data_IF_817723471001
#
_entry.id   IF_817723471001
#
_cell.length_a   1.000
_cell.length_b   1.000
_cell.length_c   1.000
_cell.angle_alpha   90.00
_cell.angle_beta   90.00
_cell.angle_gamma   90.00
#
_symmetry.space_group_name_H-M   'P 1'
#
loop_
_entity.id
_entity.type
_entity.pdbx_description
1 polymer ?
#
# COMPACT_ATOMS: atom_id res chain seq x y z
N UNK A 1 -8.53 1.44 11.51
CA UNK A 1 -7.86 2.65 11.56
C UNK A 1 -9.10 3.85 10.33
N UNK A 2 -9.17 4.83 10.53
CA UNK A 2 -9.97 5.59 9.42
C UNK A 2 -9.16 5.97 8.60
N UNK A 3 -9.64 5.98 7.40
CA UNK A 3 -7.95 6.33 6.25
C UNK A 3 -8.16 7.95 6.24
N UNK A 4 -8.70 8.57 7.26
CA UNK A 4 -8.21 10.22 7.46
C UNK A 4 -6.62 10.15 7.82
N UNK A 5 -6.47 8.88 9.00
CA UNK A 5 -5.62 8.54 10.11
C UNK A 5 -4.69 8.39 8.78
N UNK A 6 -4.40 7.39 7.99
CA UNK A 6 -3.16 7.20 6.93
C UNK A 6 -3.03 8.41 6.01
N UNK A 7 -3.74 8.98 5.43
CA UNK A 7 -3.83 10.60 4.65
C UNK A 7 -2.85 11.17 5.50
N UNK A 8 -3.07 11.24 6.96
CA UNK A 8 -2.52 12.28 7.78
C UNK A 8 -0.69 11.96 8.32
N UNK A 9 -0.50 10.98 7.73
CA UNK A 9 0.72 9.98 8.06
C UNK A 9 1.40 9.35 7.04
N UNK A 10 2.10 9.62 6.14
CA UNK A 10 2.46 8.35 5.15
C UNK A 10 3.64 6.95 6.21
N UNK A 11 3.90 7.43 7.17
CA UNK A 11 4.21 6.26 8.17
C UNK A 11 3.40 5.20 8.34
N UNK A 12 2.10 5.63 8.85
CA UNK A 12 1.06 5.27 9.01
C UNK A 12 0.50 3.97 7.83
N UNK A 13 0.02 4.67 6.99
CA UNK A 13 0.16 4.14 5.65
C UNK A 13 1.04 3.07 5.15
N UNK A 14 2.35 3.33 5.12
CA UNK A 14 3.39 2.50 5.05
C UNK A 14 3.39 1.16 6.19
N UNK A 15 3.04 1.64 7.48
CA UNK A 15 3.01 0.38 7.98
C UNK A 15 1.40 -0.64 7.69
N UNK A 16 0.48 0.18 7.30
CA UNK A 16 -1.14 -0.41 6.90
C UNK A 16 -0.52 -1.64 5.56
N UNK A 17 0.00 -0.85 4.61
CA UNK A 17 0.35 -1.82 3.37
C UNK A 17 1.22 -2.61 3.68
N UNK A 18 2.19 -2.86 4.36
CA UNK A 18 2.87 -3.83 4.64
C UNK A 18 2.10 -5.33 5.63
N UNK A 19 1.07 -4.55 6.76
CA UNK A 19 0.20 -5.56 6.67
C UNK A 19 -0.87 -6.27 6.06
N UNK A 20 -1.03 -5.35 4.85
CA UNK A 20 -1.83 -5.85 3.77
C UNK A 20 -1.13 -7.09 2.96
N UNK A 21 0.41 -6.80 2.79
CA UNK A 21 1.10 -7.67 2.41
C UNK A 21 1.45 -9.01 3.06
N UNK A 22 0.91 -9.32 4.32
CA UNK A 22 0.95 -9.99 5.02
C UNK A 22 -0.15 -11.15 4.79
N UNK A 23 -1.28 -10.43 4.28
CA UNK A 23 -2.03 -11.18 3.87
C UNK A 23 -2.28 -11.98 3.08
N UNK A 24 -0.96 -11.99 1.62
CA UNK A 24 -1.09 -12.29 0.55
C UNK A 24 -0.32 -13.80 0.55
N UNK A 25 -0.29 -14.62 -0.20
CA UNK A 25 0.07 -15.86 -0.13
C UNK A 25 1.59 -15.43 -0.29
N UNK A 26 3.10 -16.23 0.30
CA UNK A 26 4.08 -16.05 0.40
C UNK A 26 4.84 -16.00 -0.25
N UNK A 27 4.73 -16.04 -1.86
CA UNK A 27 5.37 -16.17 -2.85
C UNK A 27 4.96 -14.85 -3.66
N UNK A 28 4.50 -14.41 -3.13
CA UNK A 28 3.66 -12.88 -3.73
C UNK A 28 4.12 -11.55 -2.67
N UNK A 29 4.43 -11.77 -1.67
CA UNK A 29 4.62 -11.47 -0.02
C UNK A 29 5.91 -10.07 -0.79
N UNK A 30 6.85 -10.60 -1.09
CA UNK A 30 8.33 -10.05 -0.83
C UNK A 30 7.92 -9.13 -2.51
N UNK A 31 7.94 -9.35 -3.28
CA UNK A 31 7.50 -8.92 -4.31
C UNK A 31 6.50 -7.21 -4.30
N UNK A 32 5.65 -7.40 -3.49
CA UNK A 32 5.09 -6.47 -2.87
C UNK A 32 5.51 -5.68 -2.07
N UNK A 33 6.57 -5.80 -0.81
CA UNK A 33 7.69 -5.32 -0.11
C UNK A 33 8.51 -4.51 -0.58
N UNK A 34 8.74 -5.01 -1.93
CA UNK A 34 9.80 -4.26 -2.72
C UNK A 34 9.23 -3.02 -3.44
N UNK A 35 8.45 -3.27 -3.94
CA UNK A 35 7.13 -2.42 -4.92
C UNK A 35 6.84 -1.61 -4.21
N UNK A 36 6.78 -1.63 -2.34
CA UNK A 36 6.27 -0.28 -1.52
C UNK A 36 7.48 0.30 -1.21
N UNK A 37 8.47 0.11 -1.17
CA UNK A 37 9.87 0.15 -0.39
C UNK A 37 10.14 1.47 -1.87
N UNK A 38 10.41 0.39 -2.89
CA UNK A 38 10.57 1.90 -4.54
C UNK A 38 9.60 2.95 -4.20
N UNK A 39 8.19 2.35 -3.71
CA UNK A 39 7.09 3.49 -4.67
C UNK A 39 7.05 4.64 -3.40
N UNK A 40 7.57 4.32 -2.03
CA UNK A 40 7.90 5.52 -1.48
C UNK A 40 8.59 6.26 -1.44
N UNK A 41 9.94 5.71 -1.98
CA UNK A 41 11.03 6.54 -2.48
C UNK A 41 10.91 7.28 -3.63
N UNK A 42 10.03 6.81 -4.56
CA UNK A 42 9.61 7.72 -6.15
C UNK A 42 9.34 9.00 -5.30
N UNK A 43 8.74 9.07 -3.92
CA UNK A 43 7.61 10.46 -3.90
C UNK A 43 8.13 10.77 -2.51
N UNK A 44 9.86 10.91 -2.61
CA UNK A 44 9.77 11.70 -1.24
C UNK A 44 10.43 13.34 -1.46
N UNK A 45 10.38 13.47 -2.79
CA UNK A 45 10.00 14.98 -2.82
C UNK A 45 8.83 15.61 -3.18
N UNK A 46 7.76 14.93 -2.96
CA UNK A 46 6.33 15.40 -3.12
C UNK A 46 5.87 16.15 -1.78
N UNK A 47 5.90 17.55 -2.28
CA UNK A 47 5.22 18.31 -1.52
C UNK A 47 3.83 19.10 -1.27
N UNK A 48 3.42 18.44 -2.65
CA UNK A 48 2.18 19.12 -2.94
C UNK A 48 1.06 18.18 -1.96
N UNK A 49 -0.29 18.70 -0.99
CA UNK A 49 -0.77 18.32 -0.03
C UNK A 49 -1.61 17.02 -0.59
N UNK A 50 -2.06 17.91 -2.41
CA UNK A 50 -3.31 17.34 -2.70
C UNK A 50 -2.95 15.77 -3.58
N UNK A 51 -1.23 16.18 -3.90
CA UNK A 51 -0.93 14.98 -4.89
C UNK A 51 -0.48 13.83 -3.56
N UNK A 52 0.10 14.18 -2.28
CA UNK A 52 0.06 13.36 -1.51
C UNK A 52 -1.41 12.51 -1.36
N UNK A 53 -2.33 13.44 -1.06
CA UNK A 53 -3.47 12.55 -1.21
C UNK A 53 -3.97 11.70 -1.76
N UNK A 54 -4.03 12.21 -3.14
CA UNK A 54 -4.44 11.05 -4.45
C UNK A 54 -3.46 9.79 -4.35
N UNK A 55 -2.25 9.71 -4.20
CA UNK A 55 -1.09 8.73 -3.95
C UNK A 55 -1.65 7.72 -2.76
N UNK A 56 -1.71 8.53 -1.67
CA UNK A 56 -2.29 7.53 -0.89
C UNK A 56 -3.43 7.00 -0.77
N UNK A 57 -4.82 7.43 -1.65
CA UNK A 57 -5.52 7.07 -1.86
C UNK A 57 -5.65 5.83 -2.72
N UNK A 58 -5.14 6.20 -4.09
CA UNK A 58 -4.59 5.10 -4.81
C UNK A 58 -3.72 3.98 -4.28
N UNK A 59 -2.23 4.13 -3.12
CA UNK A 59 -2.07 3.18 -2.98
C UNK A 59 -3.19 1.97 -1.73
N UNK A 60 -4.11 2.53 -1.12
CA UNK A 60 -5.01 1.69 -0.22
C UNK A 60 -5.98 1.22 -1.34
N UNK A 61 -6.25 1.72 -2.33
CA UNK A 61 -7.23 1.13 -3.07
C UNK A 61 -6.80 0.18 -4.00
N UNK A 62 -5.56 -0.01 -4.53
CA UNK A 62 -4.34 -0.90 -5.23
C UNK A 62 -3.86 -1.93 -3.95
N UNK A 63 -3.93 -1.72 -2.72
CA UNK A 63 -3.64 -2.89 -1.98
C UNK A 63 -4.88 -3.41 -1.69
N UNK A 64 -6.46 -3.40 -1.55
CA UNK A 64 -7.45 -3.86 -1.25
C UNK A 64 -7.71 -4.83 -2.61
N UNK A 65 -7.73 -3.77 -3.74
CA UNK A 65 -7.97 -4.78 -4.81
C UNK A 65 -6.98 -5.71 -4.78
N UNK A 66 -5.95 -6.02 -4.74
CA UNK A 66 -4.52 -6.95 -4.71
C UNK A 66 -4.98 -8.22 -3.96
N UNK A 67 -5.26 -7.55 -2.51
CA UNK A 67 -5.77 -8.42 -1.23
C UNK A 67 -7.09 -9.60 -2.07
N UNK A 68 -8.37 -8.81 -2.48
CA UNK A 68 -9.22 -9.13 -3.02
C UNK A 68 -8.97 -10.26 -3.93
N UNK A 69 -8.07 -9.79 -4.90
CA UNK A 69 -7.56 -10.82 -6.06
C UNK A 69 -7.06 -12.21 -5.96
N UNK A 70 -6.06 -12.04 -4.81
CA UNK A 70 -5.64 -13.22 -3.80
C UNK A 70 -6.14 -14.04 -3.48
N UNK A 71 -7.58 -13.37 -2.36
CA UNK A 71 -8.43 -13.99 -1.74
C UNK A 71 -9.25 -15.38 -2.34
N UNK A 72 -9.39 -14.45 -3.57
CA UNK A 72 -10.12 -15.09 -4.75
C UNK A 72 -9.62 -16.34 -5.12
N UNK A 73 -8.30 -16.02 -5.23
CA UNK A 73 -7.49 -17.42 -6.13
C UNK A 73 -6.12 -17.22 -4.96
N UNK A 74 -6.95 -18.49 -3.79
CA UNK A 74 -5.42 -19.30 -3.04
C UNK A 74 -4.54 -19.57 -3.62
N UNK A 75 -3.64 -19.53 -3.84
CA UNK A 75 -2.76 -20.01 -5.03
C UNK A 75 -2.37 -20.96 -5.07
N UNK A 76 -2.83 -21.77 -6.76
CA UNK A 76 -2.88 -23.28 -7.10
C UNK A 76 -1.65 -23.81 -6.25
#
# INVERSE_FOLDING_TARGET
MSVDKLISNPLYLYRYLLRQCKKLPSNAQDHYKHHLRQSFNSHLDETNPERIKQIISRAIEDAEWIVKKYSKQPGI
#
